data_IF_344729912987
#
_entry.id   IF_344729912987
#
_cell.length_a   1.000
_cell.length_b   1.000
_cell.length_c   1.000
_cell.angle_alpha   90.00
_cell.angle_beta   90.00
_cell.angle_gamma   90.00
#
_symmetry.space_group_name_H-M   'P 1'
#
loop_
_entity.id
_entity.type
_entity.pdbx_description
1 polymer ?
#
# COMPACT_ATOMS: atom_id res chain seq x y z
N UNK A 1 21.32 52.56 19.47
CA UNK A 1 19.59 51.91 18.89
C UNK A 1 20.17 50.86 18.05
N UNK A 2 19.13 50.70 18.19
CA UNK A 2 18.48 48.82 16.89
C UNK A 2 18.86 47.97 18.31
N UNK A 3 17.73 47.54 18.81
CA UNK A 3 16.45 47.24 18.73
C UNK A 3 16.10 45.69 18.86
N UNK A 4 15.55 45.02 19.77
CA UNK A 4 15.16 43.86 20.14
C UNK A 4 14.80 42.91 18.78
N UNK A 5 14.88 42.01 18.74
CA UNK A 5 13.92 40.31 18.34
C UNK A 5 14.93 39.35 19.31
N UNK A 6 13.67 38.95 20.85
CA UNK A 6 12.98 38.20 21.08
C UNK A 6 12.47 36.96 20.25
N UNK A 7 13.45 35.96 21.33
CA UNK A 7 12.69 35.35 22.82
C UNK A 7 12.01 34.12 21.87
N UNK A 8 12.82 33.16 22.29
CA UNK A 8 11.81 31.49 23.18
C UNK A 8 10.90 30.82 22.28
N UNK A 9 11.63 29.21 22.32
CA UNK A 9 11.17 28.03 22.27
C UNK A 9 9.91 27.62 21.58
N UNK A 10 10.21 26.36 20.77
CA UNK A 10 9.28 25.38 21.27
C UNK A 10 9.79 23.69 20.85
N UNK A 11 10.09 23.18 22.11
CA UNK A 11 9.99 21.52 22.31
C UNK A 11 8.68 20.86 21.67
N UNK A 12 8.45 20.67 20.46
CA UNK A 12 7.32 19.46 20.52
C UNK A 12 7.81 18.26 20.05
N UNK A 13 8.08 16.85 20.58
CA UNK A 13 7.32 16.53 20.64
C UNK A 13 7.03 15.55 19.65
N UNK A 14 7.91 13.79 19.63
CA UNK A 14 7.41 13.29 18.80
C UNK A 14 5.85 13.21 18.38
N UNK A 15 4.77 13.31 17.05
CA UNK A 15 4.06 13.13 17.08
C UNK A 15 3.70 12.01 15.63
N UNK A 16 4.08 10.59 15.91
CA UNK A 16 3.80 10.28 14.63
C UNK A 16 2.47 10.43 14.01
N UNK A 17 2.03 11.46 13.32
CA UNK A 17 1.27 11.71 12.68
C UNK A 17 0.45 10.33 12.05
N UNK A 18 -0.14 9.80 12.56
CA UNK A 18 -1.21 8.29 11.62
C UNK A 18 -1.63 9.32 11.24
N UNK A 19 -1.42 9.23 9.47
CA UNK A 19 -2.57 9.58 8.58
C UNK A 19 -3.91 9.61 8.65
N UNK A 20 -4.40 11.22 9.47
CA UNK A 20 -5.81 11.22 9.66
C UNK A 20 -6.19 11.46 8.43
N UNK A 21 -6.50 10.48 8.02
CA UNK A 21 -8.01 10.56 6.78
C UNK A 21 -9.28 10.24 7.46
N UNK A 22 -10.21 11.18 7.45
CA UNK A 22 -11.63 11.71 7.99
C UNK A 22 -11.89 10.28 8.30
N UNK A 23 -11.82 9.61 9.57
CA UNK A 23 -12.59 8.50 9.88
C UNK A 23 -14.23 8.40 9.44
N UNK A 24 -15.05 8.13 8.47
CA UNK A 24 -16.40 8.06 8.26
C UNK A 24 -17.15 7.38 9.47
N UNK A 25 -18.06 7.64 9.52
CA UNK A 25 -19.24 6.93 10.88
C UNK A 25 -19.15 5.37 10.72
N UNK A 26 -18.98 4.40 11.91
CA UNK A 26 -18.54 3.74 12.26
C UNK A 26 -20.13 2.62 12.30
N UNK A 27 -20.42 1.57 10.96
CA UNK A 27 -21.90 0.94 11.35
C UNK A 27 -22.43 0.58 9.79
N UNK A 28 -21.44 0.70 8.38
CA UNK A 28 -22.06 -0.04 7.76
C UNK A 28 -21.51 -0.83 6.86
N UNK A 29 -22.06 -1.86 6.09
CA UNK A 29 -21.87 -3.08 5.33
C UNK A 29 -20.54 -3.10 4.51
N UNK A 30 -20.58 -1.40 4.05
CA UNK A 30 -19.06 -1.45 3.43
C UNK A 30 -17.76 -1.30 3.87
N UNK A 31 -17.82 -0.98 5.48
CA UNK A 31 -16.50 -1.37 6.05
C UNK A 31 -15.47 -2.65 5.64
N UNK A 32 -15.94 -3.70 5.66
CA UNK A 32 -15.27 -5.07 5.24
C UNK A 32 -14.68 -4.75 4.05
N UNK A 33 -15.36 -4.29 2.89
CA UNK A 33 -14.51 -4.40 1.40
C UNK A 33 -13.80 -2.91 1.15
N UNK A 34 -13.83 -1.87 2.09
CA UNK A 34 -12.80 -1.33 2.30
C UNK A 34 -11.63 -0.81 2.45
N UNK A 35 -11.62 -2.12 3.93
CA UNK A 35 -10.58 -2.74 4.72
C UNK A 35 -9.50 -3.29 3.43
N UNK A 36 -10.18 -4.06 2.65
CA UNK A 36 -9.30 -5.18 2.06
C UNK A 36 -8.92 -4.18 0.12
N UNK A 37 -9.40 -2.76 0.36
CA UNK A 37 -8.83 -2.56 -0.83
C UNK A 37 -7.53 -1.33 -0.52
N UNK A 38 -6.70 -1.42 -1.26
CA UNK A 38 -5.12 -1.28 -0.92
C UNK A 38 -5.51 0.50 -1.45
N UNK A 39 -4.73 1.54 -0.68
CA UNK A 39 -5.00 2.92 -1.25
C UNK A 39 -4.25 2.85 -2.71
N UNK A 40 -4.74 3.63 -3.01
CA UNK A 40 -4.99 3.92 -4.95
C UNK A 40 -3.28 4.79 -4.87
N UNK A 41 -2.95 3.78 -5.42
CA UNK A 41 -1.23 4.00 -6.23
C UNK A 41 -1.13 5.47 -6.41
N UNK A 42 -0.33 6.63 -5.25
CA UNK A 42 -0.15 7.91 -6.11
C UNK A 42 1.24 8.11 -6.12
N UNK A 43 1.29 8.24 -7.62
CA UNK A 43 2.53 8.63 -8.18
C UNK A 43 2.85 10.13 -8.35
N UNK A 44 4.29 10.36 -7.56
CA UNK A 44 4.45 11.71 -7.41
C UNK A 44 4.27 12.19 -8.66
N UNK A 45 4.88 13.46 -9.25
CA UNK A 45 5.25 13.94 -11.34
C UNK A 45 6.76 14.41 -10.96
N UNK A 46 7.70 14.42 -12.10
CA UNK A 46 8.62 15.41 -11.85
C UNK A 46 7.91 17.06 -11.44
N UNK A 47 7.40 17.51 -11.98
CA UNK A 47 6.78 19.22 -11.70
C UNK A 47 7.19 19.10 -9.80
N UNK A 48 6.31 18.31 -9.44
CA UNK A 48 6.02 18.17 -7.75
C UNK A 48 7.38 18.05 -7.33
N UNK A 49 8.21 17.30 -7.71
CA UNK A 49 9.33 17.00 -6.78
C UNK A 49 10.49 17.86 -7.65
N UNK A 50 10.52 18.99 -8.53
CA UNK A 50 11.41 19.80 -8.83
C UNK A 50 10.92 21.57 -8.40
N UNK A 51 9.53 21.09 -7.94
CA UNK A 51 8.88 22.43 -7.05
C UNK A 51 9.12 22.39 -5.36
N UNK A 52 9.50 21.03 -5.11
CA UNK A 52 9.17 20.60 -3.25
C UNK A 52 11.30 20.87 -3.39
N UNK A 53 11.87 20.53 -4.67
CA UNK A 53 13.44 20.68 -4.00
C UNK A 53 14.21 21.64 -4.82
N UNK A 54 13.57 22.83 -5.52
CA UNK A 54 13.60 24.18 -5.74
C UNK A 54 14.46 23.73 -6.87
N UNK A 55 14.30 22.64 -7.90
CA UNK A 55 14.91 22.37 -9.12
C UNK A 55 15.38 23.62 -9.72
N UNK A 56 16.35 23.81 -10.25
CA UNK A 56 16.43 25.08 -11.53
C UNK A 56 16.18 23.72 -13.03
N UNK A 57 16.02 24.84 -14.03
CA UNK A 57 15.87 23.78 -15.52
C UNK A 57 16.48 22.79 -15.89
N UNK A 58 17.92 23.09 -15.42
CA UNK A 58 19.09 22.65 -16.10
C UNK A 58 19.66 21.18 -15.18
N UNK A 59 18.93 21.33 -13.88
CA UNK A 59 19.01 20.44 -12.94
C UNK A 59 17.73 19.29 -13.63
N UNK A 60 16.27 20.15 -13.71
CA UNK A 60 15.21 19.35 -14.09
C UNK A 60 15.87 18.61 -15.37
N UNK A 61 16.02 18.88 -16.30
CA UNK A 61 16.69 18.52 -17.16
C UNK A 61 17.25 16.99 -17.32
N UNK A 62 18.29 17.22 -16.16
CA UNK A 62 19.75 15.80 -16.09
C UNK A 62 18.82 14.59 -15.18
N UNK A 63 17.69 15.03 -14.47
CA UNK A 63 16.62 14.19 -13.24
C UNK A 63 15.53 13.79 -13.84
N UNK A 64 15.02 14.22 -15.01
CA UNK A 64 14.15 13.91 -15.49
C UNK A 64 14.03 12.15 -16.44
N UNK A 65 15.38 11.87 -16.63
CA UNK A 65 15.05 10.20 -17.62
C UNK A 65 15.88 9.50 -16.52
N UNK A 66 16.10 9.47 -15.22
CA UNK A 66 16.33 8.93 -13.89
C UNK A 66 15.41 8.69 -13.39
N UNK A 67 14.10 9.92 -13.10
CA UNK A 67 12.75 10.02 -12.44
C UNK A 67 11.84 8.83 -13.89
N UNK A 68 11.73 8.90 -14.70
CA UNK A 68 11.00 8.62 -15.92
C UNK A 68 11.23 7.27 -15.94
N UNK A 69 12.58 6.56 -15.58
CA UNK A 69 12.76 5.29 -15.51
C UNK A 69 12.22 4.76 -13.99
N UNK A 70 12.11 5.51 -12.94
CA UNK A 70 12.11 4.81 -11.96
C UNK A 70 10.50 4.66 -11.71
N UNK A 71 9.60 5.95 -12.37
CA UNK A 71 8.34 6.13 -12.17
C UNK A 71 7.55 4.62 -13.24
N UNK A 72 9.00 4.22 -14.01
CA UNK A 72 8.24 3.28 -15.05
C UNK A 72 8.46 1.76 -14.18
N UNK A 73 9.26 1.69 -13.64
CA UNK A 73 9.09 0.05 -12.88
C UNK A 73 8.15 0.65 -11.72
N UNK A 74 8.35 1.94 -10.83
CA UNK A 74 7.04 1.49 -10.21
C UNK A 74 5.77 1.24 -10.24
N UNK A 75 5.49 1.55 -11.52
CA UNK A 75 4.32 1.68 -12.43
C UNK A 75 4.13 -0.40 -12.91
N UNK A 76 4.97 -0.68 -13.42
CA UNK A 76 4.86 -1.92 -13.72
C UNK A 76 5.03 -2.81 -12.17
N UNK A 77 5.74 -2.49 -11.34
CA UNK A 77 5.37 -3.27 -10.38
C UNK A 77 3.98 -3.35 -9.40
N UNK A 78 3.17 -1.58 -9.52
CA UNK A 78 1.79 -1.43 -9.34
C UNK A 78 1.23 -2.61 -10.57
N UNK A 79 1.07 -2.60 -11.20
CA UNK A 79 0.32 -3.39 -12.36
C UNK A 79 0.80 -5.00 -12.12
N UNK A 80 1.76 -5.93 -11.74
CA UNK A 80 1.44 -6.60 -11.22
C UNK A 80 0.76 -7.11 -9.99
N UNK A 81 0.89 -6.00 -9.10
CA UNK A 81 0.23 -6.11 -7.69
C UNK A 81 -1.14 -6.26 -8.01
N UNK A 82 -1.87 -5.21 -8.86
CA UNK A 82 -2.91 -5.50 -9.54
C UNK A 82 -3.34 -6.99 -10.12
N UNK A 83 -2.42 -7.69 -10.90
CA UNK A 83 -3.01 -8.27 -11.51
C UNK A 83 -2.82 -10.27 -11.02
N UNK A 84 -1.98 -9.99 -9.31
CA UNK A 84 -1.94 -11.29 -8.70
C UNK A 84 -2.96 -10.89 -7.54
N UNK A 85 -3.48 -9.75 -7.62
CA UNK A 85 -4.66 -9.70 -6.92
C UNK A 85 -6.07 -10.28 -7.67
N UNK A 86 -6.35 -9.64 -9.08
CA UNK A 86 -7.09 -10.03 -9.97
C UNK A 86 -7.73 -11.84 -9.99
N UNK A 87 -5.91 -12.19 -10.09
CA UNK A 87 -5.83 -13.64 -10.06
C UNK A 87 -6.71 -14.20 -8.41
N UNK A 88 -6.36 -13.69 -7.40
CA UNK A 88 -6.34 -13.82 -6.46
C UNK A 88 -7.95 -13.98 -6.06
N UNK A 89 -8.19 -13.14 -6.52
CA UNK A 89 -9.91 -12.87 -6.58
C UNK A 89 -10.58 -13.88 -7.54
N UNK A 90 -10.09 -13.80 -8.38
CA UNK A 90 -10.69 -14.94 -9.74
C UNK A 90 -10.68 -16.27 -9.37
N UNK A 91 -9.51 -16.41 -8.96
CA UNK A 91 -9.69 -18.26 -8.16
C UNK A 91 -10.51 -18.32 -7.04
N UNK A 92 -11.37 -17.54 -6.79
CA UNK A 92 -12.35 -17.48 -5.83
C UNK A 92 -12.09 -18.16 -4.46
N UNK A 93 -10.62 -17.42 -3.84
CA UNK A 93 -10.73 -17.88 -2.94
C UNK A 93 -11.07 -17.08 -1.84
N UNK A 94 -11.93 -16.81 -2.04
CA UNK A 94 -13.19 -16.29 -0.81
C UNK A 94 -12.96 -16.61 0.57
N UNK A 95 -10.96 -16.59 1.07
CA UNK A 95 -11.08 -16.77 2.07
C UNK A 95 -11.12 -15.23 2.87
N UNK A 96 -12.58 -14.94 3.05
CA UNK A 96 -12.54 -13.56 4.30
C UNK A 96 -12.02 -13.66 5.38
N UNK A 97 -10.74 -13.15 6.27
CA UNK A 97 -9.92 -13.68 6.63
C UNK A 97 -10.90 -13.00 7.68
N UNK A 98 -11.38 -14.36 8.91
CA UNK A 98 -12.13 -13.88 10.39
C UNK A 98 -13.62 -14.57 9.49
N UNK A 99 -13.88 -15.01 8.88
CA UNK A 99 -15.08 -16.21 8.31
C UNK A 99 -14.57 -17.65 8.45
N UNK A 100 -15.81 -18.17 8.84
CA UNK A 100 -15.41 -19.43 8.96
C UNK A 100 -15.50 -20.32 7.59
N UNK A 101 -14.39 -21.30 7.29
CA UNK A 101 -13.99 -21.34 5.52
C UNK A 101 -15.90 -22.16 5.37
N UNK A 102 -15.82 -22.44 4.18
CA UNK A 102 -17.54 -22.60 3.85
C UNK A 102 -17.20 -24.32 3.85
N UNK A 103 -18.37 -25.20 3.86
CA UNK A 103 -18.03 -26.54 4.04
C UNK A 103 -17.47 -27.09 2.56
N UNK A 104 -17.40 -26.71 1.63
CA UNK A 104 -16.13 -27.21 0.28
C UNK A 104 -15.08 -26.49 0.57
N UNK A 105 -14.24 -25.46 0.86
CA UNK A 105 -13.72 -24.79 1.37
C UNK A 105 -12.57 -26.05 2.40
N UNK A 106 -13.60 -26.37 3.12
CA UNK A 106 -13.02 -27.33 4.42
C UNK A 106 -12.38 -28.54 3.43
N UNK A 107 -13.49 -29.30 2.91
CA UNK A 107 -13.16 -30.26 2.02
C UNK A 107 -12.00 -30.21 1.35
N UNK A 108 -11.54 -29.13 0.70
CA UNK A 108 -10.25 -29.17 -0.14
C UNK A 108 -9.04 -29.22 0.56
N UNK A 109 -9.37 -28.32 2.20
CA UNK A 109 -8.31 -28.24 2.81
C UNK A 109 -7.66 -29.52 3.40
N UNK A 110 -8.73 -30.52 3.83
CA UNK A 110 -8.83 -31.66 4.25
C UNK A 110 -8.50 -32.64 3.25
N UNK A 111 -8.65 -32.37 1.89
CA UNK A 111 -8.40 -33.12 1.19
C UNK A 111 -6.61 -32.89 1.04
N UNK A 112 -6.46 -32.13 0.86
CA UNK A 112 -4.86 -31.42 0.46
C UNK A 112 -3.89 -32.07 1.73
N UNK A 113 -4.27 -31.62 2.87
CA UNK A 113 -3.66 -32.24 4.26
C UNK A 113 -4.05 -33.92 4.26
N UNK A 114 -4.55 -34.67 3.71
CA UNK A 114 -4.42 -35.88 3.07
C UNK A 114 -3.03 -36.70 2.37
N UNK A 115 -3.59 -35.54 1.41
CA UNK A 115 -2.48 -35.81 0.21
C UNK A 115 -0.90 -35.68 0.53
N UNK A 116 -0.73 -34.21 1.54
CA UNK A 116 0.68 -34.14 2.12
C UNK A 116 0.70 -35.21 2.98
N UNK A 117 0.11 -35.59 4.41
CA UNK A 117 0.58 -36.29 4.58
C UNK A 117 0.88 -38.14 4.02
N UNK A 118 0.05 -38.00 3.06
CA UNK A 118 0.67 -39.29 1.92
C UNK A 118 2.32 -38.95 1.63
N UNK A 119 2.50 -38.03 0.99
CA UNK A 119 4.05 -37.54 0.70
C UNK A 119 5.04 -37.83 1.86
N UNK A 120 4.51 -37.65 2.92
CA UNK A 120 5.23 -37.35 3.94
C UNK A 120 5.75 -39.38 4.62
N UNK A 121 4.53 -40.03 4.05
CA UNK A 121 4.35 -41.19 4.67
C UNK A 121 5.58 -42.65 3.73
N UNK A 122 5.59 -41.95 2.54
CA UNK A 122 6.61 -42.51 1.38
C UNK A 122 7.43 -41.74 1.73
N UNK A 123 8.26 -41.10 2.85
CA UNK A 123 9.74 -40.36 2.47
C UNK A 123 10.52 -41.00 3.65
#
# INVERSE_FOLDING_TARGET
>A
MRAFAAATLFAVLASPALAQNPAPPAGGPDMAQRRLQPPPDHWMTVDSLSQTLGLNPAQRAKITPAYTALNGVMKDAAARRQAIRQQMQASGSTFTPGQEPTPAQRAKFDSLRTEMEGFQAEA
#
